data_IF_497340620846
#
_entry.id   IF_497340620846
#
_cell.length_a   1.000
_cell.length_b   1.000
_cell.length_c   1.000
_cell.angle_alpha   90.00
_cell.angle_beta   90.00
_cell.angle_gamma   90.00
#
_symmetry.space_group_name_H-M   'P 1'
#
loop_
_entity.id
_entity.type
_entity.pdbx_description
1 polymer ?
#
# COMPACT_ATOMS: atom_id res chain seq x y z
N UNK A 1 -3.77 14.18 2.01
CA UNK A 1 -3.94 13.05 3.44
C UNK A 1 -5.17 13.27 4.10
N UNK A 2 -5.70 14.10 4.36
CA UNK A 2 -7.06 14.35 5.07
C UNK A 2 -8.07 12.96 4.70
N UNK A 3 -8.18 13.35 3.26
CA UNK A 3 -8.97 12.37 2.47
C UNK A 3 -8.81 11.12 2.67
N UNK A 4 -7.71 10.47 3.16
CA UNK A 4 -7.15 8.90 2.99
C UNK A 4 -7.61 8.69 4.57
N UNK A 5 -7.21 9.57 5.34
CA UNK A 5 -7.57 9.55 6.90
C UNK A 5 -9.07 9.01 6.83
N UNK A 6 -9.96 9.71 6.08
CA UNK A 6 -11.49 9.80 6.63
C UNK A 6 -11.89 8.53 5.64
N UNK A 7 -10.78 7.91 4.55
CA UNK A 7 -11.14 6.35 4.03
C UNK A 7 -10.82 5.19 4.65
N UNK A 8 -9.89 5.47 5.49
CA UNK A 8 -9.80 4.75 6.56
C UNK A 8 -10.68 4.43 7.57
N UNK A 9 -10.75 5.61 8.11
CA UNK A 9 -11.80 5.44 9.59
C UNK A 9 -12.93 5.35 8.77
N UNK A 10 -13.69 5.48 7.71
CA UNK A 10 -15.17 5.00 7.43
C UNK A 10 -14.88 3.51 6.89
N UNK A 11 -13.77 3.29 6.15
CA UNK A 11 -13.37 1.82 6.23
C UNK A 11 -13.72 0.48 7.80
N UNK A 12 -13.03 1.08 8.92
CA UNK A 12 -12.91 0.86 10.11
C UNK A 12 -14.61 0.40 10.83
N UNK A 13 -15.30 1.92 10.06
CA UNK A 13 -16.55 1.75 11.19
C UNK A 13 -17.62 0.80 10.14
N UNK A 14 -16.95 0.66 9.21
CA UNK A 14 -17.93 -0.89 8.37
C UNK A 14 -17.76 -2.40 8.79
N UNK A 15 -16.81 -2.27 9.56
CA UNK A 15 -16.13 -3.67 9.75
C UNK A 15 -14.98 -4.17 9.30
N UNK A 16 -15.00 -3.46 7.76
CA UNK A 16 -13.89 -3.95 7.05
C UNK A 16 -12.69 -4.11 6.79
N UNK A 17 -12.31 -5.31 6.39
CA UNK A 17 -10.40 -5.52 6.88
C UNK A 17 -9.79 -4.70 5.95
N UNK A 18 -9.01 -3.38 6.14
CA UNK A 18 -8.43 -3.36 5.34
C UNK A 18 -7.02 -3.61 5.18
N UNK A 19 -6.73 -3.73 4.23
CA UNK A 19 -4.79 -4.30 3.70
C UNK A 19 -4.28 -3.39 3.06
N UNK A 20 -2.91 -2.93 2.92
CA UNK A 20 -2.10 -2.19 2.29
C UNK A 20 -1.37 -2.46 1.52
N UNK A 21 -0.96 -1.97 0.08
CA UNK A 21 -0.10 -2.12 -0.81
C UNK A 21 0.15 -0.90 -1.88
N UNK A 22 1.18 -0.56 -1.43
CA UNK A 22 2.00 0.72 -1.70
C UNK A 22 3.02 0.43 -2.78
N UNK A 23 3.14 1.08 -4.35
CA UNK A 23 3.79 1.09 -5.16
C UNK A 23 3.91 2.89 -5.60
N UNK A 24 4.93 2.69 -6.67
CA UNK A 24 5.25 4.12 -7.05
C UNK A 24 5.88 5.30 -6.75
N UNK A 25 5.95 6.43 -6.98
CA UNK A 25 6.84 7.40 -6.28
C UNK A 25 7.83 7.81 -7.12
N UNK A 26 8.34 8.60 -7.14
CA UNK A 26 9.37 9.47 -7.80
C UNK A 26 10.73 9.01 -7.19
N UNK A 27 11.52 8.26 -7.61
CA UNK A 27 13.10 7.96 -6.10
C UNK A 27 13.66 8.89 -5.73
N UNK A 28 14.13 9.74 -6.51
CA UNK A 28 15.16 10.46 -6.17
C UNK A 28 14.30 12.49 -6.12
N UNK A 29 12.88 11.72 -6.08
CA UNK A 29 12.04 13.16 -5.31
C UNK A 29 11.89 13.35 -3.80
N UNK A 30 11.89 14.28 -3.21
CA UNK A 30 12.24 14.65 -2.00
C UNK A 30 10.37 14.90 -1.36
N UNK A 31 9.52 15.16 -2.16
CA UNK A 31 8.04 15.14 -2.24
C UNK A 31 7.23 13.74 -2.09
N UNK A 32 7.63 13.22 -3.27
CA UNK A 32 7.18 11.58 -3.29
C UNK A 32 7.68 10.83 -2.20
N UNK A 33 9.13 11.00 -1.87
CA UNK A 33 9.98 10.43 -0.56
C UNK A 33 8.82 11.10 0.61
N UNK A 34 8.65 11.95 1.06
CA UNK A 34 7.69 12.42 2.32
C UNK A 34 6.55 12.06 2.38
N UNK A 35 5.47 12.30 0.91
CA UNK A 35 4.21 11.68 0.99
C UNK A 35 4.24 10.18 0.93
N UNK A 36 5.39 9.34 0.69
CA UNK A 36 5.34 7.66 0.71
C UNK A 36 5.47 7.78 2.36
N UNK A 37 6.63 8.40 2.97
CA UNK A 37 6.82 8.75 4.86
C UNK A 37 5.36 8.88 5.32
N UNK A 38 4.57 9.95 5.19
CA UNK A 38 3.25 10.49 5.69
C UNK A 38 2.41 9.06 5.53
N UNK A 39 1.93 8.12 4.36
CA UNK A 39 1.08 7.11 4.30
C UNK A 39 1.81 6.10 4.78
N UNK A 40 2.84 5.72 5.09
CA UNK A 40 3.35 4.56 6.18
C UNK A 40 2.88 4.86 7.38
N UNK A 41 3.37 5.85 7.93
CA UNK A 41 2.92 6.59 9.55
C UNK A 41 1.53 6.33 9.40
N UNK A 42 0.52 7.08 8.62
CA UNK A 42 -0.84 6.80 8.80
C UNK A 42 -1.34 5.42 8.79
N UNK A 43 -0.96 4.49 7.86
CA UNK A 43 -1.25 2.90 8.11
C UNK A 43 -0.57 2.06 9.33
N UNK A 44 0.57 2.70 9.87
CA UNK A 44 1.34 2.45 10.83
C UNK A 44 -0.28 2.93 12.33
N UNK A 45 -0.15 3.90 12.30
CA UNK A 45 -1.46 4.61 13.40
C UNK A 45 -2.68 4.46 13.53
N UNK A 46 -2.91 3.39 12.67
CA UNK A 46 -4.39 3.22 11.79
C UNK A 46 -4.06 0.94 11.92
N UNK A 47 -3.01 0.93 12.43
CA UNK A 47 -2.54 -0.52 12.46
C UNK A 47 -3.16 -1.42 11.38
N UNK A 48 -3.04 -0.72 10.36
CA UNK A 48 -3.43 -1.52 9.15
C UNK A 48 -2.16 -2.55 8.58
N UNK A 49 -2.16 -3.45 8.49
CA UNK A 49 -0.71 -3.90 7.80
C UNK A 49 -0.68 -3.58 6.36
N UNK A 50 0.55 -3.08 5.89
CA UNK A 50 1.23 -2.62 4.48
C UNK A 50 2.00 -4.01 4.18
N UNK A 51 1.38 -4.81 3.35
CA UNK A 51 1.28 -6.07 2.83
C UNK A 51 3.18 -6.21 1.64
N UNK A 52 2.98 -4.97 0.88
CA UNK A 52 3.86 -4.68 0.33
C UNK A 52 4.47 -2.98 0.36
N UNK A 53 5.57 -2.60 0.46
CA UNK A 53 6.41 -1.67 0.57
C UNK A 53 7.31 -1.34 -0.89
N UNK A 54 6.51 -1.04 -2.15
CA UNK A 54 7.79 -0.98 -3.37
C UNK A 54 7.64 0.80 -3.47
N UNK A 55 7.45 1.82 -2.39
CA UNK A 55 7.62 2.95 -3.18
C UNK A 55 8.84 3.48 -2.91
N UNK A 56 9.20 5.02 -3.68
CA UNK A 56 10.41 5.59 -3.85
C UNK A 56 11.35 5.06 -3.65
N UNK A 57 12.31 5.45 -2.32
CA UNK A 57 13.45 4.87 -2.06
C UNK A 57 13.85 3.11 -1.35
N UNK A 58 12.11 2.78 -1.19
CA UNK A 58 12.10 1.07 -0.90
C UNK A 58 11.81 0.51 -2.51
N UNK A 59 11.38 1.17 -3.83
CA UNK A 59 11.49 0.71 -4.92
C UNK A 59 12.78 -0.71 -5.79
N UNK A 60 12.05 -1.59 -6.10
CA UNK A 60 13.29 -2.70 -6.43
C UNK A 60 12.54 -2.95 -8.24
N UNK A 61 13.85 -3.47 -8.41
CA UNK A 61 13.04 -3.41 -10.16
C UNK A 61 12.00 -4.80 -10.69
N UNK A 62 12.05 -5.64 -9.68
CA UNK A 62 10.96 -6.96 -9.24
C UNK A 62 9.70 -5.86 -8.50
N UNK A 63 9.01 -5.33 -9.49
CA UNK A 63 7.84 -4.43 -8.81
C UNK A 63 6.38 -5.90 -9.07
N UNK A 64 5.75 -5.56 -8.16
CA UNK A 64 4.36 -6.03 -8.07
C UNK A 64 3.61 -5.50 -9.41
N UNK A 65 2.83 -6.31 -10.21
CA UNK A 65 2.01 -6.12 -11.85
C UNK A 65 0.92 -5.90 -11.10
N UNK A 66 0.26 -6.82 -10.16
CA UNK A 66 -0.87 -6.77 -9.00
C UNK A 66 -1.12 -7.28 -7.97
N UNK A 67 -1.93 -7.76 -7.59
CA UNK A 67 -2.92 -8.63 -6.38
C UNK A 67 -3.96 -9.04 -6.66
N UNK A 68 -4.16 -10.42 -6.03
CA UNK A 68 -5.41 -11.09 -6.05
C UNK A 68 -5.54 -11.95 -4.76
N UNK A 69 -6.67 -11.43 -4.17
CA UNK A 69 -7.07 -11.85 -3.10
C UNK A 69 -8.42 -12.83 -3.00
N UNK A 70 -7.58 -14.28 -2.76
CA UNK A 70 -7.86 -15.37 -2.77
C UNK A 70 -9.37 -15.77 -2.03
N UNK A 71 -9.86 -16.84 -2.34
CA UNK A 71 -11.21 -17.07 -1.56
C UNK A 71 -11.20 -17.33 0.11
N UNK A 72 -9.79 -17.82 0.85
CA UNK A 72 -9.21 -17.71 1.75
C UNK A 72 -8.57 -16.35 2.65
N UNK A 73 -8.98 -15.53 1.70
CA UNK A 73 -8.33 -13.89 2.16
C UNK A 73 -7.14 -14.07 2.39
N UNK A 74 -6.25 -15.29 1.49
CA UNK A 74 -4.82 -14.58 1.63
C UNK A 74 -4.84 -13.90 0.06
N UNK A 75 -3.57 -12.67 0.25
CA UNK A 75 -3.54 -11.83 -0.80
C UNK A 75 -2.34 -12.41 -1.38
N UNK A 76 -2.27 -12.70 -2.97
CA UNK A 76 -0.94 -12.83 -3.08
C UNK A 76 -0.72 -12.05 -4.19
N UNK A 77 0.70 -11.45 -4.89
CA UNK A 77 1.28 -10.59 -5.68
C UNK A 77 1.71 -11.26 -6.73
N UNK A 78 1.64 -10.33 -7.75
CA UNK A 78 2.10 -11.10 -8.97
C UNK A 78 2.99 -10.19 -9.41
N UNK A 79 4.24 -10.81 -9.99
CA UNK A 79 5.13 -10.11 -10.26
C UNK A 79 5.67 -9.72 -11.80
N UNK A 80 4.69 -10.89 -12.24
CA UNK A 80 5.27 -11.18 -13.82
C UNK A 80 3.92 -11.85 -14.22
N UNK A 81 3.64 -11.17 -15.40
CA UNK A 81 2.21 -12.06 -16.23
C UNK A 81 3.23 -12.93 -17.26
N UNK A 82 2.51 -14.25 -16.82
CA UNK A 82 3.22 -15.03 -17.81
C UNK A 82 1.88 -15.51 -18.80
N UNK A 83 2.53 -14.95 -20.39
CA UNK A 83 1.33 -15.14 -21.48
C UNK A 83 1.53 -16.60 -21.52
#
# INVERSE_FOLDING_TARGET
MASLRRYVEKTQQQDLTLRVAMHGGERDNAASIATAKQLRTLFQEARIPVEFDQTCEKRTDHTPLGAVIREDHSVQFFTHIVA
#
